data_IF_264787047565
#
_entry.id   IF_264787047565
#
_cell.length_a   1.000
_cell.length_b   1.000
_cell.length_c   1.000
_cell.angle_alpha   90.00
_cell.angle_beta   90.00
_cell.angle_gamma   90.00
#
_symmetry.space_group_name_H-M   'P 1'
#
loop_
_entity.id
_entity.type
_entity.pdbx_description
1 polymer ?
#
# COMPACT_ATOMS: atom_id res chain seq x y z
N UNK A 1 -27.82 13.16 5.55
CA UNK A 1 -27.87 13.20 4.26
C UNK A 1 -25.86 13.38 4.16
N UNK A 2 -25.35 11.97 3.67
CA UNK A 2 -24.00 12.28 3.82
C UNK A 2 -23.72 12.52 2.51
N UNK A 3 -22.67 13.54 2.10
CA UNK A 3 -22.70 13.97 0.93
C UNK A 3 -21.76 13.08 0.08
N UNK A 4 -22.48 12.50 -0.81
CA UNK A 4 -22.11 11.74 -1.91
C UNK A 4 -20.39 12.06 -2.14
N UNK A 5 -19.81 11.32 -2.11
CA UNK A 5 -18.08 11.41 -3.12
C UNK A 5 -18.83 11.64 -4.21
N UNK A 6 -19.47 12.45 -5.17
CA UNK A 6 -19.49 12.39 -6.16
C UNK A 6 -17.79 12.62 -7.46
N UNK A 7 -17.33 12.53 -6.25
CA UNK A 7 -15.98 12.62 -7.59
C UNK A 7 -15.11 11.52 -8.05
N UNK A 8 -15.78 10.10 -7.23
CA UNK A 8 -15.17 8.97 -7.61
C UNK A 8 -15.86 7.93 -8.25
N UNK A 9 -17.22 8.72 -9.10
CA UNK A 9 -18.00 7.69 -9.85
C UNK A 9 -17.51 7.38 -10.85
N UNK A 10 -16.71 5.72 -11.09
CA UNK A 10 -16.71 6.03 -12.78
C UNK A 10 -15.49 5.73 -12.84
N UNK A 11 -14.40 6.15 -11.60
CA UNK A 11 -13.04 6.32 -11.56
C UNK A 11 -12.49 4.79 -11.58
N UNK A 12 -11.72 4.07 -12.37
CA UNK A 12 -11.16 2.79 -12.17
C UNK A 12 -9.66 2.79 -11.07
N UNK A 13 -9.71 2.23 -10.05
CA UNK A 13 -8.33 2.25 -9.27
C UNK A 13 -8.26 0.86 -9.16
N UNK A 14 -6.48 0.96 -9.31
CA UNK A 14 -5.60 -0.23 -9.44
C UNK A 14 -5.08 0.11 -7.80
N UNK A 15 -5.85 -0.94 -7.07
CA UNK A 15 -5.10 -0.85 -5.63
C UNK A 15 -4.26 -1.80 -5.25
N UNK A 16 -3.34 -1.56 -5.23
CA UNK A 16 -1.96 -2.05 -4.70
C UNK A 16 -1.87 -2.53 -3.15
N UNK A 17 -1.68 -4.02 -2.76
CA UNK A 17 -1.72 -3.43 -0.84
C UNK A 17 -1.54 -5.58 -0.75
N UNK A 18 -1.47 -5.25 0.60
CA UNK A 18 -1.65 -7.09 1.08
C UNK A 18 -3.15 -6.99 1.11
N UNK A 19 -3.50 -8.51 1.56
CA UNK A 19 -4.81 -8.86 1.61
C UNK A 19 -4.85 -9.96 2.19
N UNK A 20 -5.96 -10.09 3.26
CA UNK A 20 -6.17 -11.07 4.02
C UNK A 20 -6.54 -12.26 3.11
N UNK A 21 -5.89 -13.75 3.38
CA UNK A 21 -5.09 -14.16 4.89
C UNK A 21 -3.44 -13.95 3.67
N UNK A 22 -2.63 -13.90 4.78
CA UNK A 22 -2.56 -13.94 6.19
C UNK A 22 -2.99 -12.10 6.25
N UNK A 23 -4.35 -12.63 7.87
CA UNK A 23 -4.41 -10.63 8.25
C UNK A 23 -3.46 -10.17 9.15
N UNK A 24 -2.99 -8.76 8.82
CA UNK A 24 -2.28 -7.99 9.63
C UNK A 24 -2.89 -6.42 9.15
N UNK A 25 -2.45 -5.40 10.07
CA UNK A 25 -2.53 -4.45 10.16
C UNK A 25 -2.98 -3.32 8.49
N UNK A 26 -1.73 -3.50 7.94
CA UNK A 26 -1.79 -3.24 6.06
C UNK A 26 -2.85 -3.82 5.56
N UNK A 27 -2.81 -5.07 5.68
CA UNK A 27 -3.65 -6.20 4.73
C UNK A 27 -5.28 -5.59 5.26
N UNK A 28 -5.36 -5.40 6.70
CA UNK A 28 -6.77 -4.64 6.75
C UNK A 28 -7.35 -3.60 6.28
N UNK A 29 -6.04 -2.58 5.83
CA UNK A 29 -6.24 -1.29 5.94
C UNK A 29 -6.29 -1.13 4.30
N UNK A 30 -5.95 -2.43 3.71
CA UNK A 30 -5.96 -2.07 2.01
C UNK A 30 -7.30 -2.86 1.89
N UNK A 31 -7.90 -3.79 2.52
CA UNK A 31 -9.21 -4.00 2.44
C UNK A 31 -10.08 -2.87 2.49
N UNK A 32 -10.27 -2.15 3.64
CA UNK A 32 -11.31 -1.15 4.42
C UNK A 32 -11.30 -0.46 2.90
N UNK A 33 -9.86 0.51 2.59
CA UNK A 33 -9.35 1.00 1.38
C UNK A 33 -10.62 1.20 0.03
N UNK A 34 -9.74 -0.70 -0.24
CA UNK A 34 -11.30 -0.91 -1.11
C UNK A 34 -12.68 -0.80 -1.09
N UNK A 35 -13.34 -0.97 0.15
CA UNK A 35 -14.44 -1.29 0.66
C UNK A 35 -15.16 0.62 0.21
N UNK A 36 -13.82 1.26 0.92
CA UNK A 36 -14.38 2.69 0.72
C UNK A 36 -14.62 3.54 -0.63
N UNK A 37 -13.30 2.56 -1.52
CA UNK A 37 -13.56 3.80 -2.69
C UNK A 37 -14.89 2.79 -3.30
N UNK A 38 -15.18 1.94 -3.29
CA UNK A 38 -16.17 1.17 -4.15
C UNK A 38 -17.59 1.70 -3.60
N UNK A 39 -17.60 1.50 -2.44
CA UNK A 39 -19.22 3.01 -1.71
C UNK A 39 -19.43 3.84 -2.19
N UNK A 40 -18.04 5.00 -2.55
CA UNK A 40 -17.92 5.84 -3.48
C UNK A 40 -18.11 5.77 -4.65
N UNK A 41 -18.33 4.84 -5.40
CA UNK A 41 -18.50 4.36 -6.67
C UNK A 41 -17.13 4.61 -7.63
N UNK A 42 -16.48 4.00 -7.16
CA UNK A 42 -15.00 4.04 -7.54
C UNK A 42 -15.13 2.75 -8.24
N UNK A 43 -14.38 2.10 -9.10
CA UNK A 43 -14.33 0.55 -9.76
C UNK A 43 -12.86 0.40 -9.19
N UNK A 44 -12.67 -0.61 -8.12
CA UNK A 44 -11.73 -1.15 -7.44
C UNK A 44 -10.79 -2.74 -8.03
N UNK A 45 -9.69 -2.66 -8.82
CA UNK A 45 -9.35 -3.77 -9.10
C UNK A 45 -8.05 -3.99 -8.01
N UNK A 46 -7.93 -4.99 -6.88
CA UNK A 46 -7.18 -5.10 -6.22
C UNK A 46 -5.54 -6.08 -6.60
N UNK A 47 -4.65 -5.69 -6.66
CA UNK A 47 -3.39 -5.82 -6.92
C UNK A 47 -2.92 -6.74 -5.91
N UNK A 48 -3.06 -8.28 -5.37
CA UNK A 48 -2.56 -8.12 -3.93
C UNK A 48 -1.12 -9.11 -4.01
N UNK A 49 -0.24 -8.25 -3.26
CA UNK A 49 1.08 -8.34 -2.65
C UNK A 49 1.55 -9.78 -1.95
N UNK A 50 0.85 -9.89 -1.32
CA UNK A 50 0.88 -11.01 -0.67
C UNK A 50 -0.01 -12.23 -1.08
N UNK A 51 0.17 -12.63 -2.12
CA UNK A 51 -1.14 -13.96 -2.85
C UNK A 51 -0.03 -15.55 -2.51
N UNK A 52 -0.66 -16.26 -2.40
CA UNK A 52 0.11 -17.69 -2.04
C UNK A 52 0.37 -18.23 -3.17
N UNK A 53 1.42 -19.23 -2.80
CA UNK A 53 1.99 -19.67 -3.86
C UNK A 53 1.41 -20.84 -4.90
N UNK A 54 1.36 -20.24 -5.89
CA UNK A 54 0.85 -21.74 -7.22
C UNK A 54 2.25 -21.64 -8.18
N UNK A 55 2.58 -22.74 -8.20
CA UNK A 55 2.35 -24.12 -7.79
C UNK A 55 2.69 -24.08 -6.47
N UNK A 56 2.03 -24.97 -5.55
CA UNK A 56 2.60 -24.97 -4.28
C UNK A 56 4.11 -25.88 -4.03
N UNK A 57 4.14 -26.61 -4.88
CA UNK A 57 5.23 -27.30 -4.82
C UNK A 57 6.81 -26.64 -5.25
N UNK A 58 7.14 -25.10 -5.58
CA UNK A 58 7.78 -24.32 -5.78
C UNK A 58 8.40 -23.31 -4.62
N UNK A 59 7.48 -23.83 -3.51
CA UNK A 59 7.94 -23.45 -2.09
C UNK A 59 9.04 -24.05 -1.57
N UNK A 60 9.65 -24.91 -2.24
CA UNK A 60 11.04 -25.89 -2.05
C UNK A 60 12.28 -25.26 -2.10
N UNK A 61 12.86 -24.34 -2.73
CA UNK A 61 14.02 -23.56 -3.58
C UNK A 61 13.96 -21.95 -3.39
N UNK A 62 14.80 -21.61 -2.10
CA UNK A 62 14.58 -20.26 -2.11
C UNK A 62 14.32 -18.73 -2.73
N UNK A 63 15.48 -19.39 -4.14
CA UNK A 63 15.69 -17.80 -5.09
C UNK A 63 14.43 -18.34 -5.83
N UNK A 64 14.19 -19.29 -6.39
CA UNK A 64 13.46 -19.71 -7.32
C UNK A 64 12.16 -19.16 -6.81
N UNK A 65 12.00 -19.58 -5.21
CA UNK A 65 10.64 -19.17 -5.13
C UNK A 65 10.22 -17.44 -4.78
N UNK A 66 11.22 -16.68 -5.23
CA UNK A 66 11.23 -14.92 -4.99
C UNK A 66 10.75 -14.72 -6.50
N UNK A 67 11.18 -15.28 -7.43
CA UNK A 67 10.79 -15.11 -8.69
C UNK A 67 9.45 -15.71 -9.20
N UNK A 68 8.78 -16.63 -9.01
CA UNK A 68 7.91 -17.30 -9.06
C UNK A 68 6.39 -15.98 -8.34
N UNK A 69 7.11 -15.69 -7.10
CA UNK A 69 6.24 -14.77 -7.00
C UNK A 69 6.31 -12.94 -7.39
N UNK A 70 6.97 -12.75 -7.73
CA UNK A 70 7.24 -11.48 -8.58
C UNK A 70 7.10 -11.52 -9.89
N UNK A 71 7.01 -12.40 -10.75
CA UNK A 71 6.97 -12.62 -12.14
C UNK A 71 5.05 -12.38 -12.23
N UNK A 72 4.34 -13.05 -11.15
CA UNK A 72 3.11 -13.17 -11.64
C UNK A 72 2.43 -11.71 -10.96
N UNK A 73 2.86 -11.26 -10.16
CA UNK A 73 2.86 -9.86 -9.17
C UNK A 73 2.87 -9.09 -10.64
N UNK A 74 4.05 -8.87 -11.57
CA UNK A 74 4.53 -7.72 -12.44
C UNK A 74 3.40 -8.15 -13.78
N UNK A 75 3.00 -9.19 -14.12
CA UNK A 75 2.04 -9.51 -15.18
C UNK A 75 0.74 -9.19 -14.80
N UNK A 76 0.45 -9.23 -13.46
CA UNK A 76 -0.96 -8.74 -13.09
C UNK A 76 -0.95 -7.16 -13.38
N UNK A 77 -0.07 -6.49 -12.76
CA UNK A 77 0.09 -5.29 -12.62
C UNK A 77 0.40 -4.56 -13.90
N UNK A 78 1.22 -5.52 -14.74
CA UNK A 78 0.59 -5.05 -16.68
C UNK A 78 -0.40 -5.10 -16.75
N UNK A 79 -1.23 -5.74 -16.96
CA UNK A 79 -2.83 -5.85 -17.19
C UNK A 79 -3.29 -5.28 -16.45
N UNK A 80 -3.54 -4.84 -15.20
CA UNK A 80 -4.47 -3.89 -14.31
C UNK A 80 -3.66 -2.55 -14.95
N UNK A 81 -2.77 -2.22 -15.43
CA UNK A 81 -2.37 -0.89 -15.97
C UNK A 81 -3.41 -0.62 -17.34
N UNK A 82 -3.66 -1.78 -18.08
CA UNK A 82 -4.69 -1.13 -19.00
C UNK A 82 -5.80 -1.33 -18.86
N UNK A 83 -6.02 -1.20 -17.29
CA UNK A 83 -8.30 -1.30 -17.14
C UNK A 83 -8.23 -0.06 -16.45
N UNK A 84 -7.17 0.72 -15.93
CA UNK A 84 -7.09 1.38 -14.95
C UNK A 84 -6.93 3.06 -14.69
N UNK A 85 -7.38 4.00 -14.36
CA UNK A 85 -6.61 5.23 -14.73
C UNK A 85 -6.00 5.74 -13.71
N UNK A 86 -5.93 4.96 -12.50
CA UNK A 86 -4.60 5.22 -11.66
C UNK A 86 -4.35 4.00 -10.91
N UNK A 87 -3.22 4.12 -10.43
CA UNK A 87 -2.71 3.45 -8.93
C UNK A 87 -3.08 3.85 -7.88
N UNK A 88 -3.35 3.35 -6.69
CA UNK A 88 -3.38 3.52 -5.35
C UNK A 88 -2.57 2.25 -4.84
N UNK A 89 -0.67 2.89 -4.24
CA UNK A 89 0.41 2.16 -3.72
C UNK A 89 -0.22 1.97 -2.38
N UNK A 90 -0.45 1.17 -1.54
CA UNK A 90 0.21 0.71 -0.45
C UNK A 90 1.43 0.45 -0.25
N UNK A 91 2.23 0.94 0.65
CA UNK A 91 3.81 1.18 0.61
C UNK A 91 4.24 0.84 2.21
N UNK A 92 5.18 0.29 2.01
CA UNK A 92 6.05 0.63 3.98
C UNK A 92 7.70 0.14 3.32
N UNK A 93 8.35 0.35 4.41
CA UNK A 93 9.79 0.41 4.34
C UNK A 93 10.68 -0.76 4.00
N UNK A 94 11.50 -0.50 3.69
CA UNK A 94 12.68 -2.38 3.78
C UNK A 94 12.20 -2.96 2.12
N UNK A 95 12.38 -3.77 2.24
CA UNK A 95 12.72 -4.68 1.36
C UNK A 95 10.77 -4.77 0.45
N UNK A 96 10.09 -5.27 1.23
CA UNK A 96 8.30 -4.42 0.23
C UNK A 96 8.79 -3.40 -0.46
N UNK A 97 9.43 -2.29 -0.45
CA UNK A 97 9.57 -1.19 -0.88
C UNK A 97 9.99 -1.59 -2.62
N UNK A 98 11.27 -2.55 -2.73
CA UNK A 98 11.54 -2.78 -3.96
C UNK A 98 10.74 -3.86 -4.52
N UNK A 99 10.42 -4.60 -3.82
CA UNK A 99 9.80 -5.98 -4.52
C UNK A 99 7.78 -5.79 -4.90
N UNK A 100 7.92 -4.31 -4.44
CA UNK A 100 6.05 -4.38 -4.43
C UNK A 100 6.13 -2.80 -5.02
N UNK A 101 6.49 -1.78 -4.18
CA UNK A 101 6.15 -0.78 -4.36
C UNK A 101 6.81 -0.28 -5.66
N UNK A 102 8.00 -0.08 -5.67
CA UNK A 102 8.80 0.36 -6.49
C UNK A 102 8.54 -0.05 -8.14
N UNK A 103 8.46 -1.39 -7.83
CA UNK A 103 7.73 -2.14 -9.37
C UNK A 103 6.34 -1.57 -10.07
N UNK A 104 5.48 -1.60 -8.92
CA UNK A 104 3.86 -1.00 -9.16
C UNK A 104 4.36 0.56 -9.73
N UNK A 105 5.40 1.37 -9.55
CA UNK A 105 5.29 2.88 -10.01
C UNK A 105 6.47 2.70 -11.06
N UNK A 106 7.32 1.74 -11.38
CA UNK A 106 7.53 2.21 -12.77
C UNK A 106 7.06 1.50 -13.13
N UNK A 107 5.73 0.28 -13.23
CA UNK A 107 4.54 -0.38 -14.49
C UNK A 107 4.44 0.51 -14.71
N UNK A 108 3.44 1.20 -13.90
CA UNK A 108 2.57 2.10 -13.92
C UNK A 108 3.42 3.51 -15.40
N UNK A 109 4.00 4.18 -14.97
CA UNK A 109 4.94 5.26 -15.50
C UNK A 109 5.53 4.66 -17.18
N UNK A 110 5.53 3.78 -17.30
CA UNK A 110 6.11 2.40 -18.54
C UNK A 110 4.45 3.27 -19.50
N UNK A 111 3.59 2.11 -18.81
CA UNK A 111 2.03 1.97 -19.30
C UNK A 111 1.37 3.80 -18.87
N UNK A 112 1.71 4.90 -18.53
CA UNK A 112 0.94 6.30 -18.53
C UNK A 112 -0.06 6.25 -17.44
N UNK A 113 0.32 5.74 -16.53
CA UNK A 113 -0.40 5.15 -15.38
C UNK A 113 -0.19 6.06 -14.18
N UNK A 114 -1.14 7.00 -13.80
CA UNK A 114 -0.42 7.85 -12.68
C UNK A 114 -1.01 7.14 -11.27
N UNK A 115 0.44 7.78 -10.42
CA UNK A 115 0.60 6.83 -9.06
C UNK A 115 0.20 7.57 -7.89
N UNK A 116 -0.49 7.03 -6.57
CA UNK A 116 -0.53 7.85 -5.56
C UNK A 116 0.46 6.67 -4.72
N UNK A 117 1.06 6.98 -4.03
CA UNK A 117 1.48 6.06 -2.94
C UNK A 117 0.89 6.60 -1.68
N UNK A 118 0.30 5.87 -1.07
CA UNK A 118 -0.26 5.57 0.45
C UNK A 118 1.00 5.02 1.44
N UNK A 119 2.29 5.41 2.01
CA UNK A 119 2.93 5.19 2.99
C UNK A 119 2.60 5.14 3.91
N UNK A 120 3.20 3.84 4.77
CA UNK A 120 2.62 3.14 6.45
C UNK A 120 4.13 2.62 6.93
N UNK A 121 4.19 3.21 7.87
CA UNK A 121 5.13 2.32 8.91
C UNK A 121 6.43 3.12 9.82
N UNK A 122 7.02 2.80 11.02
CA UNK A 122 7.76 3.29 11.79
C UNK A 122 9.21 3.57 11.06
N UNK A 123 9.79 2.82 10.80
CA UNK A 123 10.94 2.38 10.06
C UNK A 123 11.32 3.23 8.99
N UNK A 124 10.35 3.97 8.45
CA UNK A 124 10.56 4.88 7.63
C UNK A 124 11.90 5.49 7.46
N UNK A 125 12.45 6.35 8.48
CA UNK A 125 13.70 7.14 8.70
C UNK A 125 15.04 6.33 8.47
N UNK A 126 14.99 4.75 8.98
CA UNK A 126 16.10 4.58 8.90
C UNK A 126 16.40 3.67 7.62
N UNK A 127 15.44 3.28 6.94
CA UNK A 127 15.25 2.79 5.47
C UNK A 127 15.63 4.02 5.00
N UNK A 128 15.16 5.14 4.81
CA UNK A 128 15.49 6.41 3.89
C UNK A 128 16.64 6.91 4.00
N UNK A 129 17.67 7.21 5.28
CA UNK A 129 18.78 6.86 5.65
C UNK A 129 20.13 5.90 4.52
N UNK A 130 19.27 4.78 4.07
CA UNK A 130 19.81 3.90 3.32
C UNK A 130 19.78 3.46 2.23
N UNK A 131 18.66 3.84 1.86
CA UNK A 131 17.89 3.98 0.24
C UNK A 131 17.38 4.89 -0.10
N UNK A 132 17.34 6.34 0.63
CA UNK A 132 16.60 7.51 0.69
C UNK A 132 16.56 8.10 -1.37
N UNK A 133 18.20 7.91 -1.70
CA UNK A 133 18.12 8.49 -2.88
C UNK A 133 17.69 7.32 -4.17
N UNK A 134 17.51 6.43 -3.61
CA UNK A 134 16.82 5.54 -4.60
C UNK A 134 15.38 5.33 -4.52
N UNK A 135 14.49 5.29 -3.36
CA UNK A 135 13.18 5.64 -2.74
C UNK A 135 12.75 7.30 -3.56
N UNK A 136 13.53 8.32 -3.80
CA UNK A 136 12.96 9.56 -3.93
C UNK A 136 13.08 9.67 -5.51
N UNK A 137 14.34 9.18 -6.36
CA UNK A 137 14.41 8.40 -7.84
C UNK A 137 13.09 7.79 -8.51
N UNK A 138 12.76 6.71 -7.35
CA UNK A 138 11.20 6.16 -7.65
C UNK A 138 10.11 6.84 -7.66
N UNK A 139 9.68 7.81 -6.21
CA UNK A 139 8.88 8.76 -5.73
C UNK A 139 8.86 9.78 -6.47
N UNK A 140 9.79 10.33 -7.49
CA UNK A 140 9.58 11.53 -8.70
C UNK A 140 8.75 11.19 -9.72
N UNK A 141 8.32 9.40 -10.05
CA UNK A 141 7.38 9.13 -10.83
C UNK A 141 5.93 8.87 -10.74
N UNK A 142 5.75 9.49 -9.12
CA UNK A 142 4.27 9.35 -8.86
C UNK A 142 4.08 10.69 -8.60
N UNK A 143 2.66 11.01 -8.55
CA UNK A 143 1.78 12.00 -8.14
C UNK A 143 1.11 12.27 -7.21
N UNK A 144 1.22 11.75 -5.98
CA UNK A 144 1.56 12.12 -5.02
C UNK A 144 2.40 10.99 -3.89
N UNK A 145 2.73 11.43 -2.91
CA UNK A 145 3.07 10.80 -2.22
C UNK A 145 2.09 11.10 -0.79
N UNK A 146 1.39 10.32 0.26
CA UNK A 146 0.11 10.31 1.45
C UNK A 146 0.70 9.40 1.89
N UNK A 147 0.67 9.89 3.54
CA UNK A 147 1.36 9.47 4.56
C UNK A 147 0.31 9.60 6.26
N UNK A 148 -0.06 8.72 6.86
CA UNK A 148 -0.89 9.23 7.98
C UNK A 148 -0.89 9.93 9.06
N UNK A 149 0.10 10.59 9.00
CA UNK A 149 0.56 11.29 10.23
C UNK A 149 1.70 12.91 9.60
N UNK A 150 1.91 13.93 10.53
CA UNK A 150 3.07 14.73 10.33
C UNK A 150 4.17 14.32 10.74
N UNK A 151 4.64 13.31 11.49
CA UNK A 151 5.80 12.88 11.79
C UNK A 151 6.34 12.17 10.36
N UNK A 152 5.97 11.38 10.20
CA UNK A 152 6.10 10.53 8.54
C UNK A 152 6.65 11.39 7.66
N UNK A 153 5.39 12.65 7.53
CA UNK A 153 5.59 13.60 6.50
C UNK A 153 6.95 14.62 6.71
N UNK A 154 7.30 15.14 8.30
CA UNK A 154 8.27 15.48 8.54
C UNK A 154 10.08 14.32 8.10
N UNK A 155 9.66 13.04 7.93
CA UNK A 155 10.47 12.42 8.18
C UNK A 155 10.56 12.04 6.53
N UNK A 156 9.86 12.22 5.56
CA UNK A 156 9.97 12.34 3.74
C UNK A 156 10.33 13.54 3.77
N UNK A 157 9.93 14.77 4.13
CA UNK A 157 10.58 15.77 3.88
C UNK A 157 12.09 16.13 4.35
N UNK A 158 12.52 15.79 5.30
CA UNK A 158 14.42 15.76 5.40
C UNK A 158 14.55 15.12 3.97
N UNK A 159 14.44 13.89 3.72
CA UNK A 159 14.92 13.43 2.16
C UNK A 159 14.25 13.95 0.88
N UNK A 160 13.63 15.34 0.98
CA UNK A 160 13.64 16.07 0.03
C UNK A 160 12.06 15.76 -0.68
N UNK A 161 11.05 15.02 -0.21
CA UNK A 161 9.75 14.33 -0.94
C UNK A 161 8.85 15.28 -0.08
N UNK A 162 8.06 15.85 -0.84
CA UNK A 162 6.82 16.24 -0.13
C UNK A 162 5.62 15.17 -0.13
N UNK A 163 5.24 14.92 1.19
CA UNK A 163 3.77 13.82 1.58
C UNK A 163 2.69 15.16 1.89
N UNK A 164 1.68 14.77 1.54
CA UNK A 164 -0.18 15.04 2.30
C UNK A 164 0.06 14.13 3.44
N UNK A 165 -0.30 14.60 4.18
CA UNK A 165 -1.42 13.67 5.15
C UNK A 165 -2.53 13.54 4.79
N UNK A 166 -2.87 12.14 4.94
CA UNK A 166 -4.37 11.47 4.69
C UNK A 166 -4.49 10.93 5.99
N UNK A 167 -5.46 11.07 7.03
CA UNK A 167 -5.05 10.36 8.23
C UNK A 167 -5.95 9.18 8.16
N UNK A 168 -5.27 8.60 8.98
CA UNK A 168 -6.14 6.83 8.63
C UNK A 168 -7.64 7.04 9.42
N UNK A 169 -8.79 6.60 8.89
CA UNK A 169 -9.85 6.50 9.41
C UNK A 169 -9.99 5.26 10.06
N UNK A 170 -9.13 5.14 11.02
CA UNK A 170 -9.19 4.46 12.53
C UNK A 170 -10.77 4.20 12.56
N UNK A 171 -11.58 3.35 12.49
CA UNK A 171 -12.77 3.12 13.36
C UNK A 171 -12.49 2.94 14.96
N UNK A 172 -12.32 3.67 15.68
CA UNK A 172 -12.22 3.99 17.30
C UNK A 172 -13.50 3.24 17.45
N UNK A 173 -14.42 2.87 17.12
CA UNK A 173 -15.67 2.11 17.72
C UNK A 173 -14.83 0.64 18.13
N UNK A 174 -13.80 0.49 17.44
CA UNK A 174 -13.54 -0.89 17.63
C UNK A 174 -12.28 -1.10 18.32
N UNK A 175 -11.81 -0.02 19.38
CA UNK A 175 -11.05 0.30 20.19
C UNK A 175 -11.17 0.35 21.45
N UNK A 176 -11.92 -0.92 22.22
CA UNK A 176 -12.21 -1.30 23.30
C UNK A 176 -10.91 -1.28 24.32
N UNK A 177 -10.35 -0.49 25.32
CA UNK A 177 -9.33 -0.88 26.22
C UNK A 177 -9.66 -1.85 26.96
N UNK A 178 -9.05 -2.69 26.99
CA UNK A 178 -9.29 -4.26 27.80
C UNK A 178 -9.27 -3.62 29.58
N UNK A 179 -10.16 -3.98 29.77
CA UNK A 179 -10.13 -3.69 31.52
C UNK A 179 -8.53 -4.52 32.44
N UNK A 180 -8.76 -2.95 32.66
CA UNK A 180 -7.29 -3.49 34.08
C UNK A 180 -7.32 -4.44 34.43
N UNK A 181 -6.02 -5.94 34.45
CA UNK A 181 -6.52 -7.05 35.10
C UNK A 181 -5.82 -6.69 36.59
N UNK A 182 -6.81 -5.96 37.63
CA UNK A 182 -6.92 -6.30 39.11
C UNK A 182 -5.77 -7.19 39.54
N UNK A 183 -5.00 -7.26 39.96
CA UNK A 183 -3.85 -8.11 40.42
C UNK A 183 -4.38 -8.18 42.11
N UNK A 184 -5.20 -9.28 42.38
CA UNK A 184 -5.79 -9.91 43.63
C UNK A 184 -4.24 -10.36 43.88
N UNK A 185 -3.82 -9.42 45.07
CA UNK A 185 -3.14 -10.06 46.06
C UNK A 185 -3.50 -10.27 47.39
N UNK A 186 -4.32 -11.55 47.78
CA UNK A 186 -4.62 -12.62 48.57
C UNK A 186 -3.13 -12.52 49.99
#
# INVERSE_FOLDING_TARGET
>A
MTPALSGLSGLHIGLIGPLPPPSGGMANQTRQLADLLAAAGATVITIQVNAPYRPRWAGRVPVLRAGFRLVPYLVGLWRAAGQVDIFHVMANSGWSWHLFAAPAVWVARIRGVPVVVNYRGGEAEGFLQRAGLLVRFTMRQTRALVVPSGFLQGVFAQFGMVAGIVPNIVDLSRFHPRAPVRASLS
#
